data_IF_402082995153
#
_entry.id   IF_402082995153
#
_cell.length_a   1.000
_cell.length_b   1.000
_cell.length_c   1.000
_cell.angle_alpha   90.00
_cell.angle_beta   90.00
_cell.angle_gamma   90.00
#
_symmetry.space_group_name_H-M   'P 1'
#
loop_
_entity.id
_entity.type
_entity.pdbx_description
1 polymer ?
#
# COMPACT_ATOMS: atom_id res chain seq x y z
N UNK A 1 -5.27 -8.22 -31.15
CA UNK A 1 -5.55 -8.53 -29.56
C UNK A 1 -4.51 -7.27 -29.44
N UNK A 2 -5.31 -6.42 -28.42
CA UNK A 2 -4.50 -5.79 -27.36
C UNK A 2 -3.86 -6.00 -26.47
N UNK A 3 -2.47 -5.81 -26.47
CA UNK A 3 -1.33 -6.33 -25.48
C UNK A 3 -2.49 -5.77 -24.36
N UNK A 4 -2.21 -6.75 -23.37
CA UNK A 4 -3.29 -7.03 -22.16
C UNK A 4 -1.59 -5.90 -21.62
N UNK A 5 -2.01 -4.78 -20.88
CA UNK A 5 -0.71 -4.45 -20.18
C UNK A 5 0.10 -5.08 -19.26
N UNK A 6 0.98 -4.95 -18.76
CA UNK A 6 1.63 -6.29 -18.19
C UNK A 6 1.84 -6.18 -16.11
N UNK A 7 1.37 -4.82 -16.40
CA UNK A 7 0.61 -4.28 -15.11
C UNK A 7 2.29 -4.02 -14.62
N UNK A 8 1.84 -2.44 -13.14
CA UNK A 8 2.89 -1.88 -12.98
C UNK A 8 3.81 -2.70 -11.67
N UNK A 9 4.79 -3.37 -11.25
CA UNK A 9 5.14 -3.16 -10.17
C UNK A 9 5.55 -2.06 -9.33
N UNK A 10 4.77 -2.47 -8.14
CA UNK A 10 5.19 -1.45 -7.11
C UNK A 10 5.43 -1.83 -5.94
N UNK A 11 6.72 -1.42 -5.28
CA UNK A 11 7.64 -1.83 -4.28
C UNK A 11 7.40 0.03 -3.12
N UNK A 12 7.14 -0.52 -1.97
CA UNK A 12 7.18 0.45 -0.94
C UNK A 12 7.00 -0.12 0.24
N UNK A 13 7.62 1.25 1.15
CA UNK A 13 8.25 1.22 2.47
C UNK A 13 7.43 2.43 3.27
N UNK A 14 7.23 1.27 4.59
CA UNK A 14 6.85 2.69 6.28
C UNK A 14 7.45 1.97 6.93
N UNK A 15 7.94 2.68 8.07
CA UNK A 15 8.11 2.00 9.34
C UNK A 15 6.70 1.42 10.33
N UNK A 16 6.85 0.78 11.19
CA UNK A 16 6.46 0.18 12.00
C UNK A 16 6.40 0.84 13.16
N UNK A 17 6.01 1.03 14.61
CA UNK A 17 6.16 0.98 15.64
C UNK A 17 6.23 -0.06 16.27
N UNK A 18 7.29 -0.64 16.88
CA UNK A 18 7.72 -2.14 17.20
C UNK A 18 6.62 -2.23 18.31
N UNK A 19 5.81 -1.68 19.06
CA UNK A 19 5.09 -1.87 19.93
C UNK A 19 3.48 -2.36 19.55
N UNK A 20 3.19 -2.07 17.98
CA UNK A 20 2.12 -2.23 17.38
C UNK A 20 2.37 -3.93 16.25
N UNK A 21 3.33 -4.42 16.39
CA UNK A 21 3.65 -5.68 15.52
C UNK A 21 2.62 -6.67 15.60
N UNK A 22 1.46 -6.87 16.98
CA UNK A 22 0.82 -8.16 16.88
C UNK A 22 -0.41 -7.57 16.56
N UNK A 23 -0.48 -6.40 17.15
CA UNK A 23 -1.94 -5.83 16.51
C UNK A 23 -2.13 -5.45 14.69
N UNK A 24 -0.88 -5.07 14.31
CA UNK A 24 -0.46 -4.80 12.86
C UNK A 24 -0.57 -6.29 12.04
N UNK A 25 0.06 -7.05 12.76
CA UNK A 25 -0.76 -8.61 11.74
C UNK A 25 -1.99 -9.33 12.28
N UNK A 26 -2.69 -8.95 13.41
CA UNK A 26 -3.96 -9.29 13.88
C UNK A 26 -4.89 -8.57 12.96
N UNK A 27 -4.83 -7.35 12.49
CA UNK A 27 -5.89 -6.44 12.12
C UNK A 27 -5.53 -7.42 10.29
N UNK A 28 -4.14 -7.38 10.28
CA UNK A 28 -4.34 -7.42 8.41
C UNK A 28 -4.61 -9.03 8.33
N UNK A 29 -4.79 -10.01 9.10
CA UNK A 29 -5.94 -11.37 9.27
C UNK A 29 -7.14 -11.46 8.48
N UNK A 30 -7.39 -10.04 8.89
CA UNK A 30 -8.89 -9.73 9.32
C UNK A 30 -9.27 -8.42 8.16
N UNK A 31 -8.46 -8.39 7.24
CA UNK A 31 -8.61 -6.94 6.17
C UNK A 31 -10.04 -6.92 6.13
N UNK A 32 -11.13 -6.13 6.25
CA UNK A 32 -11.89 -5.42 6.47
C UNK A 32 -12.37 -5.40 5.15
N UNK A 33 -14.03 -5.96 4.78
CA UNK A 33 -14.48 -6.20 3.16
C UNK A 33 -14.18 -4.91 2.10
N UNK A 34 -14.64 -3.45 2.94
CA UNK A 34 -14.46 -2.44 2.24
C UNK A 34 -13.18 -1.95 1.18
N UNK A 35 -12.05 -2.27 2.39
CA UNK A 35 -10.52 -2.38 1.87
C UNK A 35 -9.87 -3.07 1.03
N UNK A 36 -10.72 -4.33 1.36
CA UNK A 36 -10.65 -5.55 -0.02
C UNK A 36 -11.28 -5.36 -1.19
N UNK A 37 -12.01 -5.03 -1.56
CA UNK A 37 -12.91 -4.47 -2.04
C UNK A 37 -12.38 -3.15 -2.81
N UNK A 38 -12.29 -1.99 -2.62
CA UNK A 38 -10.89 -1.25 -2.86
C UNK A 38 -9.79 -1.68 -3.78
N UNK A 39 -8.89 -2.33 -3.04
CA UNK A 39 -8.06 -2.99 -3.93
C UNK A 39 -8.73 -3.30 -5.24
N UNK A 40 -9.27 -4.38 -5.08
CA UNK A 40 -10.21 -5.08 -6.49
C UNK A 40 -10.38 -3.60 -7.59
N UNK A 41 -11.26 -2.51 -6.67
CA UNK A 41 -11.87 -1.72 -7.73
C UNK A 41 -10.30 -0.83 -8.14
N UNK A 42 -9.52 -0.49 -7.58
CA UNK A 42 -8.34 -0.09 -7.81
C UNK A 42 -7.75 -0.43 -8.52
N UNK A 43 -7.41 -1.70 -9.06
CA UNK A 43 -7.22 -2.36 -9.73
C UNK A 43 -5.82 -2.50 -9.21
N UNK A 44 -5.49 -3.08 -7.78
CA UNK A 44 -4.53 -4.10 -7.08
C UNK A 44 -4.87 -4.92 -6.93
N UNK A 45 -3.47 -5.81 -7.65
CA UNK A 45 -3.46 -7.14 -7.59
C UNK A 45 -1.80 -8.08 -6.72
N UNK A 46 -2.18 -9.05 -6.48
CA UNK A 46 -1.04 -9.77 -6.18
C UNK A 46 0.32 -8.90 -4.91
N UNK A 47 -0.75 -8.43 -3.75
CA UNK A 47 -0.35 -7.14 -2.95
C UNK A 47 -0.11 -7.97 -1.52
N UNK A 48 1.13 -7.93 -1.45
CA UNK A 48 1.44 -8.40 0.13
C UNK A 48 2.20 -7.62 1.05
N UNK A 49 2.63 -7.80 2.12
CA UNK A 49 3.20 -6.91 3.06
C UNK A 49 4.31 -7.51 3.95
N UNK A 50 5.37 -7.27 4.57
CA UNK A 50 6.74 -8.01 4.70
C UNK A 50 6.90 -7.25 5.70
N UNK A 51 7.41 -7.65 6.70
CA UNK A 51 7.78 -7.30 8.40
C UNK A 51 9.30 -7.41 8.01
N UNK A 52 9.94 -6.71 8.11
CA UNK A 52 12.00 -6.24 8.45
C UNK A 52 11.95 -5.71 9.73
N UNK A 53 12.18 -6.87 10.88
CA UNK A 53 12.31 -6.50 12.49
C UNK A 53 13.72 -5.43 12.25
N UNK A 54 14.60 -5.70 11.62
CA UNK A 54 16.27 -5.32 12.13
C UNK A 54 16.17 -3.72 11.89
N UNK A 55 15.38 -3.47 11.19
CA UNK A 55 14.34 -1.65 10.39
C UNK A 55 13.42 -1.47 11.13
N UNK A 56 12.64 -2.18 11.44
CA UNK A 56 11.21 -1.54 12.16
C UNK A 56 10.26 -1.47 10.68
N UNK A 57 10.91 -2.25 9.37
CA UNK A 57 10.07 -1.25 8.32
C UNK A 57 9.18 -2.12 7.80
N UNK A 58 7.84 -2.10 7.35
CA UNK A 58 7.06 -2.70 6.65
C UNK A 58 7.20 -2.46 5.08
N UNK A 59 7.52 -3.67 4.22
CA UNK A 59 7.74 -3.51 2.94
C UNK A 59 6.12 -4.18 1.55
N UNK A 60 5.53 -3.03 1.30
CA UNK A 60 4.09 -3.73 0.70
C UNK A 60 5.06 -3.69 -1.11
N UNK A 61 4.49 -4.93 -1.54
CA UNK A 61 4.89 -5.15 -2.81
C UNK A 61 3.71 -5.83 -3.36
N UNK A 62 2.74 -4.99 -4.81
CA UNK A 62 1.96 -5.52 -5.40
C UNK A 62 2.27 -5.06 -6.98
N UNK A 63 0.96 -5.48 -8.08
CA UNK A 63 0.57 -5.52 -9.16
C UNK A 63 -0.37 -4.20 -9.17
N UNK A 64 -0.16 -3.12 -10.35
CA UNK A 64 -1.32 -2.25 -10.54
C UNK A 64 -1.62 -3.02 -11.96
N UNK A 65 -2.76 -3.48 -12.00
CA UNK A 65 -3.36 -3.64 -13.46
C UNK A 65 -4.14 -2.97 -14.10
N UNK A 66 -4.14 -1.61 -13.82
CA UNK A 66 -5.14 -0.66 -14.21
C UNK A 66 -3.90 0.50 -15.42
N UNK A 67 -5.34 1.38 -16.03
CA UNK A 67 -4.55 2.24 -17.30
C UNK A 67 -3.90 3.57 -16.28
N UNK A 68 -4.46 3.83 -15.95
CA UNK A 68 -3.94 5.35 -15.07
C UNK A 68 -3.79 5.15 -13.57
N UNK A 69 -2.47 5.17 -13.32
CA UNK A 69 -1.93 5.02 -12.15
C UNK A 69 -2.63 6.51 -11.09
N UNK A 70 -2.35 7.55 -11.47
CA UNK A 70 -2.73 8.76 -11.31
C UNK A 70 -3.84 9.19 -10.70
N UNK A 71 -4.86 8.43 -11.67
CA UNK A 71 -6.71 8.24 -11.02
C UNK A 71 -6.57 7.90 -10.82
N UNK A 72 -6.17 6.54 -10.81
CA UNK A 72 -6.53 5.32 -9.54
C UNK A 72 -6.30 5.45 -8.65
N UNK A 73 -5.28 5.86 -8.20
CA UNK A 73 -4.56 6.53 -6.83
C UNK A 73 -5.13 7.54 -6.48
N UNK A 74 -5.65 8.35 -7.22
CA UNK A 74 -6.18 9.69 -6.49
C UNK A 74 -7.91 9.44 -6.01
N UNK A 75 -8.55 8.62 -7.17
CA UNK A 75 -9.65 7.89 -6.10
C UNK A 75 -9.53 7.06 -5.00
N UNK A 76 -8.54 6.10 -5.20
CA UNK A 76 -8.32 5.45 -4.14
C UNK A 76 -8.18 6.03 -2.73
N UNK A 77 -7.59 7.22 -2.99
CA UNK A 77 -7.45 7.97 -1.93
C UNK A 77 -8.36 8.74 -1.25
N UNK A 78 -9.33 9.18 -2.01
CA UNK A 78 -10.71 9.76 -1.35
C UNK A 78 -11.50 8.73 -1.02
N UNK A 79 -11.85 7.40 -1.75
CA UNK A 79 -12.64 5.95 -0.85
C UNK A 79 -12.92 5.99 0.28
N UNK A 80 -14.29 6.55 1.06
CA UNK A 80 -14.35 6.26 2.07
C UNK A 80 -14.15 4.40 2.73
N UNK A 81 -14.57 3.97 2.23
CA UNK A 81 -14.00 2.43 1.83
C UNK A 81 -12.63 2.37 2.98
N UNK A 82 -11.58 3.18 2.83
CA UNK A 82 -10.25 3.09 3.19
C UNK A 82 -9.95 3.65 4.32
N UNK A 83 -11.26 5.08 4.75
CA UNK A 83 -10.73 6.12 5.68
C UNK A 83 -10.51 5.57 7.28
N UNK A 84 -11.33 5.03 7.58
CA UNK A 84 -11.42 4.17 9.62
C UNK A 84 -9.96 2.98 9.52
N UNK A 85 -9.84 2.23 7.92
CA UNK A 85 -8.86 1.35 8.19
C UNK A 85 -7.60 2.28 7.90
N UNK A 86 -7.30 3.24 7.63
CA UNK A 86 -6.44 3.71 7.40
C UNK A 86 -6.08 4.91 9.08
N UNK A 87 -7.09 5.19 8.85
CA UNK A 87 -6.81 6.10 10.21
C UNK A 87 -6.66 5.13 11.79
N UNK A 88 -6.80 4.16 12.14
CA UNK A 88 -5.80 2.70 12.32
C UNK A 88 -5.11 2.43 12.29
N UNK A 89 -4.27 2.18 11.60
CA UNK A 89 -3.21 1.99 10.80
C UNK A 89 -2.19 2.50 10.64
N UNK A 90 -2.31 4.43 10.51
CA UNK A 90 -1.21 5.37 10.54
C UNK A 90 -0.86 5.48 12.02
N UNK A 91 -2.11 4.93 12.84
CA UNK A 91 -1.32 5.48 14.20
C UNK A 91 -0.41 4.38 14.77
N UNK A 92 -0.49 3.15 14.14
CA UNK A 92 0.56 1.90 14.21
C UNK A 92 1.86 2.35 13.43
N UNK A 93 2.26 3.14 12.28
CA UNK A 93 2.66 3.69 11.49
C UNK A 93 3.57 5.18 11.73
N UNK A 94 4.80 5.04 11.00
CA UNK A 94 5.91 6.19 10.86
C UNK A 94 6.34 6.51 9.18
N UNK A 95 5.44 7.41 9.01
CA UNK A 95 5.84 7.91 7.36
C UNK A 95 7.19 8.20 7.05
N UNK A 96 7.81 7.81 6.11
CA UNK A 96 9.08 8.03 5.79
C UNK A 96 9.09 9.47 4.58
N UNK A 97 7.87 9.66 3.85
CA UNK A 97 7.75 11.24 3.26
C UNK A 97 7.55 12.57 4.20
N UNK A 98 8.42 12.77 3.55
CA UNK A 98 8.65 14.29 4.05
C UNK A 98 7.58 15.46 4.67
N UNK A 99 7.17 15.78 5.38
CA UNK A 99 5.88 16.43 5.54
C UNK A 99 4.44 15.69 5.51
N UNK A 100 4.25 14.41 5.26
CA UNK A 100 3.14 13.71 4.94
C UNK A 100 2.25 14.01 6.64
N UNK A 101 0.84 13.40 6.74
CA UNK A 101 0.35 13.53 7.59
C UNK A 101 -0.35 12.47 8.03
N UNK A 102 -0.59 11.70 7.11
CA UNK A 102 -1.86 10.53 7.02
C UNK A 102 -1.41 9.78 5.57
N UNK A 103 -2.09 8.83 5.36
CA UNK A 103 -2.38 8.23 4.21
C UNK A 103 -3.20 8.54 3.47
N UNK A 104 -3.97 9.81 3.65
CA UNK A 104 -5.08 10.26 2.99
C UNK A 104 -4.35 11.75 2.63
N UNK A 105 -3.14 11.56 3.05
CA UNK A 105 -2.55 13.36 2.40
C UNK A 105 -2.28 12.79 0.57
N UNK A 106 -2.07 14.20 0.38
CA UNK A 106 -1.71 14.10 -1.08
C UNK A 106 -0.41 13.41 -1.81
N UNK A 107 0.84 13.70 -0.67
CA UNK A 107 1.99 13.45 -0.46
C UNK A 107 2.42 12.24 -0.53
N UNK A 108 1.19 11.33 -0.11
CA UNK A 108 1.23 9.96 0.50
C UNK A 108 2.17 9.50 1.47
N UNK A 109 1.49 8.36 1.81
CA UNK A 109 2.16 8.05 3.15
C UNK A 109 3.00 6.59 3.18
N UNK A 110 3.60 6.08 2.03
CA UNK A 110 4.66 4.86 1.81
C UNK A 110 5.19 5.65 1.02
N UNK A 111 6.37 5.64 0.83
CA UNK A 111 7.54 5.52 0.00
C UNK A 111 7.75 4.62 -0.84
N UNK A 112 7.45 5.29 -2.25
CA UNK A 112 7.86 4.02 -3.41
C UNK A 112 9.48 3.68 -3.67
N UNK A 113 9.84 2.98 -3.84
CA UNK A 113 10.60 2.00 -4.07
C UNK A 113 11.21 1.88 -5.81
N UNK A 114 12.62 2.13 -6.38
CA UNK A 114 13.08 1.80 -7.61
C UNK A 114 12.74 0.43 -8.27
N UNK A 115 12.51 0.30 -8.90
CA UNK A 115 12.48 -1.64 -9.33
C UNK A 115 13.64 -1.73 -10.47
N UNK A 116 14.84 -1.57 -9.62
CA UNK A 116 16.24 -1.55 -10.34
C UNK A 116 16.55 -3.17 -11.43
N UNK A 117 15.86 -3.92 -11.32
CA UNK A 117 16.24 -5.18 -11.76
C UNK A 117 14.65 -5.79 -11.75
N UNK A 118 14.56 -6.57 -12.44
CA UNK A 118 13.50 -7.34 -13.23
C UNK A 118 13.85 -8.77 -14.26
N UNK A 119 13.40 -9.72 -13.52
CA UNK A 119 13.51 -11.20 -14.50
C UNK A 119 12.01 -11.64 -14.63
N UNK A 120 11.67 -11.75 -16.26
CA UNK A 120 10.28 -12.45 -16.34
C UNK A 120 10.53 -13.38 -17.51
N UNK A 121 9.41 -14.92 -17.48
CA UNK A 121 10.12 -15.47 -18.69
C UNK A 121 8.51 -15.76 -19.26
#
# INVERSE_FOLDING_TARGET
MSEKHPGKRICQIVKLKPEYLEEYKECHKHVWEPVAANLKKYHIEDYSIHYAPEFDLLIATFKYTGDDWAKDGEASRLDEGNFKWWEMTDKMQETLVPGSTGSRDKSGWWVNLEEVFRYDH
#
